data_IF_692198295064
#
_entry.id   IF_692198295064
#
_cell.length_a   1.000
_cell.length_b   1.000
_cell.length_c   1.000
_cell.angle_alpha   90.00
_cell.angle_beta   90.00
_cell.angle_gamma   90.00
#
_symmetry.space_group_name_H-M   'P 1'
#
loop_
_entity.id
_entity.type
_entity.pdbx_description
1 polymer ?
#
# COMPACT_ATOMS: atom_id res chain seq x y z
N UNK A 1 8.01 33.71 -2.91
CA UNK A 1 7.58 34.62 -1.76
C UNK A 1 5.76 34.40 -1.59
N UNK A 2 4.73 34.58 -0.31
CA UNK A 2 4.04 34.26 -0.34
C UNK A 2 3.24 35.20 0.27
N UNK A 3 2.13 35.81 -0.94
CA UNK A 3 1.25 36.74 0.03
C UNK A 3 -0.07 36.73 -0.11
N UNK A 4 -0.65 36.85 1.36
CA UNK A 4 -2.22 36.49 1.38
C UNK A 4 -3.36 37.24 2.06
N UNK A 5 -4.59 37.49 1.27
CA UNK A 5 -5.69 38.47 1.56
C UNK A 5 -6.94 37.60 1.56
N UNK A 6 -7.78 38.35 2.54
CA UNK A 6 -9.12 37.68 2.90
C UNK A 6 -9.97 38.82 2.82
N UNK A 7 -11.19 37.94 2.70
CA UNK A 7 -12.64 38.94 2.74
C UNK A 7 -13.34 37.91 3.97
N UNK A 8 -14.54 38.62 4.30
CA UNK A 8 -15.84 37.33 5.22
C UNK A 8 -15.60 36.17 5.05
N UNK A 9 -15.48 35.95 3.41
CA UNK A 9 -15.93 34.69 3.16
C UNK A 9 -14.91 33.73 1.87
N UNK A 10 -13.84 34.22 1.56
CA UNK A 10 -12.67 34.41 1.35
C UNK A 10 -11.32 34.29 1.81
N UNK A 11 -10.58 33.20 1.93
CA UNK A 11 -9.23 33.41 1.76
C UNK A 11 -8.20 33.41 0.42
N UNK A 12 -7.53 34.12 -0.04
CA UNK A 12 -6.60 34.48 -1.34
C UNK A 12 -5.27 33.76 -0.90
N UNK A 13 -4.31 33.35 -1.71
CA UNK A 13 -2.96 33.13 -1.21
C UNK A 13 -2.33 33.03 -2.57
N UNK A 14 -1.59 34.01 -2.96
CA UNK A 14 -0.35 34.35 -3.85
C UNK A 14 0.90 33.96 -3.82
N UNK A 15 1.23 32.68 -4.95
CA UNK A 15 2.65 32.00 -4.75
C UNK A 15 3.14 33.04 -6.00
N UNK A 16 4.16 33.77 -5.27
CA UNK A 16 5.47 34.71 -6.28
C UNK A 16 6.64 33.29 -6.01
N UNK A 17 7.44 33.59 -7.22
CA UNK A 17 8.40 32.48 -7.77
C UNK A 17 8.82 32.96 -9.48
N UNK A 18 10.07 32.77 -9.30
CA UNK A 18 10.53 32.47 -10.84
C UNK A 18 10.41 30.69 -11.45
N UNK A 19 9.49 31.02 -12.69
CA UNK A 19 9.06 29.58 -13.28
C UNK A 19 10.41 28.83 -13.96
N UNK A 20 10.77 27.57 -13.17
CA UNK A 20 12.18 26.92 -13.25
C UNK A 20 11.69 26.43 -14.60
N UNK A 21 10.60 26.41 -15.52
CA UNK A 21 10.14 25.86 -16.64
C UNK A 21 10.56 24.11 -16.46
N UNK A 22 9.86 23.43 -15.46
CA UNK A 22 10.19 22.33 -14.58
C UNK A 22 8.97 21.66 -15.49
N UNK A 23 9.49 20.38 -16.54
CA UNK A 23 8.55 19.13 -16.94
C UNK A 23 9.12 17.99 -16.84
N UNK A 24 7.81 17.32 -15.57
CA UNK A 24 7.54 16.12 -14.98
C UNK A 24 6.95 15.06 -16.56
N UNK A 25 7.78 14.02 -16.43
CA UNK A 25 7.31 12.79 -17.15
C UNK A 25 7.34 11.74 -16.22
N UNK A 26 6.03 10.96 -16.13
CA UNK A 26 5.37 9.61 -15.34
C UNK A 26 4.79 9.19 -16.58
N UNK A 27 5.47 7.31 -15.84
CA UNK A 27 5.05 6.32 -16.34
C UNK A 27 4.57 5.15 -15.33
N UNK A 28 3.49 4.52 -15.84
CA UNK A 28 3.36 3.22 -14.50
C UNK A 28 3.36 2.11 -15.73
N UNK A 29 4.17 1.46 -14.37
CA UNK A 29 3.94 -0.28 -15.07
C UNK A 29 2.81 -1.22 -15.26
N UNK A 30 3.23 -2.23 -16.01
CA UNK A 30 2.28 -3.12 -15.71
C UNK A 30 2.33 -4.16 -14.78
N UNK A 31 1.37 -4.30 -14.37
CA UNK A 31 1.41 -5.66 -12.79
C UNK A 31 2.80 -6.65 -13.32
N UNK A 32 3.82 -6.64 -11.93
CA UNK A 32 4.87 -7.73 -12.41
C UNK A 32 4.95 -8.27 -10.92
N UNK A 33 5.99 -9.14 -11.03
CA UNK A 33 6.45 -10.28 -9.57
C UNK A 33 5.39 -10.38 -8.74
N UNK A 34 4.49 -11.65 -9.82
CA UNK A 34 3.64 -11.98 -9.24
C UNK A 34 3.52 -13.06 -8.11
N UNK A 35 2.64 -13.08 -7.45
CA UNK A 35 3.11 -13.73 -5.65
C UNK A 35 1.14 -14.16 -5.69
N UNK A 36 1.67 -15.71 -5.52
CA UNK A 36 0.38 -16.64 -5.04
C UNK A 36 -0.06 -16.84 -3.98
N UNK A 37 -1.61 -16.71 -3.78
CA UNK A 37 -2.54 -16.64 -2.12
C UNK A 37 -1.67 -17.88 -1.82
N UNK A 38 -0.98 -17.60 -0.55
CA UNK A 38 -0.81 -18.70 0.55
C UNK A 38 -1.96 -18.65 2.06
N UNK A 39 -2.06 -19.81 2.17
CA UNK A 39 -3.59 -19.66 3.51
C UNK A 39 -1.98 -19.12 4.71
N UNK A 40 -2.46 -18.45 5.55
CA UNK A 40 -2.26 -17.65 6.42
C UNK A 40 -2.65 -18.29 7.81
N UNK A 41 -2.41 -18.08 8.81
CA UNK A 41 -2.66 -18.83 10.25
C UNK A 41 -2.79 -18.17 10.94
N UNK A 42 -3.68 -17.94 12.38
CA UNK A 42 -4.28 -17.69 13.36
C UNK A 42 -4.61 -18.32 14.67
N UNK A 43 -4.57 -17.62 15.90
CA UNK A 43 -4.76 -18.00 16.71
C UNK A 43 -5.80 -17.70 17.68
N UNK A 44 -6.91 -18.03 17.92
CA UNK A 44 -8.33 -17.25 18.91
C UNK A 44 -8.13 -17.71 19.58
N UNK A 45 -7.64 -17.27 20.77
CA UNK A 45 -7.54 -17.39 22.69
C UNK A 45 -8.92 -18.01 22.97
N UNK A 46 -10.29 -17.65 22.29
CA UNK A 46 -11.28 -17.11 23.01
C UNK A 46 -12.24 -18.73 22.06
N UNK A 47 -11.60 -19.01 21.01
CA UNK A 47 -12.08 -19.67 20.19
C UNK A 47 -12.42 -21.37 21.51
N UNK A 48 -13.61 -22.27 20.90
CA UNK A 48 -13.17 -23.49 21.38
C UNK A 48 -12.38 -24.06 21.27
N UNK A 49 -11.55 -24.98 22.15
CA UNK A 49 -10.24 -25.67 22.19
C UNK A 49 -10.28 -26.81 21.07
N UNK A 50 -9.35 -26.84 20.58
CA UNK A 50 -9.19 -27.74 19.27
C UNK A 50 -9.72 -27.48 18.23
N UNK A 51 -10.87 -26.05 18.32
CA UNK A 51 -11.67 -25.88 17.26
C UNK A 51 -10.73 -25.34 15.91
N UNK A 52 -10.79 -25.83 14.69
CA UNK A 52 -10.36 -24.81 13.39
C UNK A 52 -11.35 -24.50 12.42
N UNK A 53 -11.33 -23.16 11.84
CA UNK A 53 -12.15 -22.57 10.96
C UNK A 53 -11.49 -21.63 10.02
N UNK A 54 -11.83 -21.61 8.71
CA UNK A 54 -11.37 -21.53 7.57
C UNK A 54 -12.08 -19.68 7.22
N UNK A 55 -11.40 -18.68 7.03
CA UNK A 55 -11.60 -17.63 6.58
C UNK A 55 -11.47 -17.20 5.25
N UNK A 56 -12.39 -16.78 4.29
CA UNK A 56 -12.36 -17.10 3.12
C UNK A 56 -11.58 -15.77 2.35
N UNK A 57 -10.05 -15.82 1.89
CA UNK A 57 -9.60 -14.65 1.01
C UNK A 57 -10.21 -14.19 -0.32
N UNK A 58 -9.58 -13.40 -0.30
CA UNK A 58 -10.37 -12.63 -1.99
C UNK A 58 -9.56 -13.75 -2.98
N UNK A 59 -8.63 -14.46 -2.92
CA UNK A 59 -7.48 -15.77 -3.84
C UNK A 59 -7.41 -14.40 -4.70
N UNK A 60 -6.89 -13.19 -4.23
CA UNK A 60 -6.01 -12.58 -5.12
C UNK A 60 -4.68 -12.32 -5.11
N UNK A 61 -3.95 -12.78 -5.94
CA UNK A 61 -2.30 -12.66 -6.20
C UNK A 61 -1.97 -11.41 -6.26
N UNK A 62 -1.23 -10.98 -5.35
CA UNK A 62 -0.01 -10.07 -5.33
C UNK A 62 0.42 -9.61 -6.58
N UNK A 63 1.14 -8.34 -6.67
CA UNK A 63 2.20 -8.22 -7.90
C UNK A 63 2.63 -6.60 -7.39
N UNK A 64 4.01 -6.24 -7.88
CA UNK A 64 4.16 -4.85 -7.99
C UNK A 64 3.66 -4.06 -9.18
N UNK A 65 3.57 -3.14 -8.75
CA UNK A 65 3.60 -1.83 -9.68
C UNK A 65 4.55 -1.02 -9.58
N UNK A 66 5.16 -0.40 -10.31
CA UNK A 66 6.91 0.92 -10.44
C UNK A 66 6.23 2.17 -11.58
N UNK A 67 5.93 3.20 -10.60
CA UNK A 67 5.62 4.15 -11.44
C UNK A 67 7.13 5.09 -11.22
N UNK A 68 7.58 5.37 -12.82
CA UNK A 68 8.68 5.94 -12.94
C UNK A 68 8.45 7.20 -12.98
N UNK A 69 9.27 8.38 -12.46
CA UNK A 69 9.36 9.78 -13.01
C UNK A 69 10.61 10.43 -13.82
N UNK A 70 10.65 11.09 -14.31
CA UNK A 70 11.36 12.11 -15.12
C UNK A 70 11.17 13.41 -14.88
N UNK A 71 12.27 14.39 -14.00
CA UNK A 71 12.21 15.44 -13.70
C UNK A 71 13.00 16.20 -14.68
N UNK A 72 12.23 16.96 -15.69
CA UNK A 72 13.53 18.20 -16.56
C UNK A 72 13.32 19.25 -16.05
N UNK A 73 14.59 19.94 -16.03
CA UNK A 73 14.12 21.43 -15.72
C UNK A 73 15.39 22.53 -16.84
N UNK A 74 14.27 23.24 -17.75
CA UNK A 74 14.70 23.85 -19.20
C UNK A 74 15.29 22.92 -20.18
N UNK A 75 14.68 21.42 -20.31
CA UNK A 75 15.14 20.35 -20.99
C UNK A 75 15.84 19.73 -20.19
N UNK A 76 17.15 19.56 -19.58
CA UNK A 76 17.89 19.49 -18.70
C UNK A 76 17.19 18.29 -17.68
N UNK A 77 17.50 17.05 -18.15
CA UNK A 77 17.15 15.91 -16.98
C UNK A 77 17.80 16.19 -15.79
N UNK A 78 16.91 16.85 -14.73
CA UNK A 78 17.40 16.30 -13.14
C UNK A 78 17.34 15.38 -12.18
N UNK A 79 16.19 14.67 -12.46
CA UNK A 79 15.99 13.86 -11.63
C UNK A 79 15.92 12.38 -12.13
N UNK A 80 15.71 11.14 -11.75
CA UNK A 80 15.07 10.08 -12.31
C UNK A 80 14.53 9.07 -10.99
N UNK A 81 13.33 8.79 -10.71
CA UNK A 81 12.71 8.20 -9.52
C UNK A 81 12.09 6.86 -10.17
N UNK A 82 11.96 5.83 -9.09
CA UNK A 82 11.29 4.82 -9.06
C UNK A 82 10.84 4.74 -7.86
N UNK A 83 9.09 3.97 -7.75
CA UNK A 83 7.98 4.42 -6.76
C UNK A 83 7.60 3.19 -7.05
N UNK A 84 8.39 1.99 -6.34
CA UNK A 84 7.58 0.55 -6.36
C UNK A 84 6.49 0.24 -5.26
N UNK A 85 5.33 0.39 -5.51
CA UNK A 85 4.22 -0.41 -4.85
C UNK A 85 3.98 -1.82 -4.66
N UNK A 86 4.56 -3.21 -3.55
CA UNK A 86 3.81 -4.14 -3.34
C UNK A 86 2.75 -4.32 -2.64
N UNK A 87 1.88 -5.28 -3.74
CA UNK A 87 0.49 -5.57 -3.38
C UNK A 87 0.78 -6.74 -2.86
N UNK A 88 -0.42 -7.09 -1.26
CA UNK A 88 -0.12 -8.41 -0.98
C UNK A 88 -1.39 -8.94 -1.58
N UNK A 89 -0.60 -11.06 -1.60
CA UNK A 89 -1.71 -11.60 -2.17
C UNK A 89 -2.34 -12.17 -0.85
N UNK A 90 -3.90 -12.55 -1.37
CA UNK A 90 -4.77 -13.02 -0.11
C UNK A 90 -5.36 -13.98 -0.64
N UNK A 91 -4.75 -14.78 0.48
CA UNK A 91 -5.12 -15.99 0.86
C UNK A 91 -6.36 -16.35 1.67
N UNK A 92 -6.58 -17.28 1.97
CA UNK A 92 -7.25 -17.82 3.29
C UNK A 92 -7.04 -17.76 4.66
N UNK A 93 -7.46 -17.58 5.52
CA UNK A 93 -6.55 -17.57 6.89
C UNK A 93 -7.42 -18.63 7.49
N UNK A 94 -6.87 -19.67 8.23
CA UNK A 94 -7.05 -20.78 8.69
C UNK A 94 -6.68 -20.46 10.33
N UNK A 95 -7.83 -19.96 11.29
CA UNK A 95 -7.93 -19.91 12.85
C UNK A 95 -8.42 -20.89 13.16
N UNK A 96 -7.40 -21.05 14.60
CA UNK A 96 -6.93 -22.36 15.48
C UNK A 96 -7.86 -21.59 16.75
N UNK A 97 -8.40 -22.74 17.45
CA UNK A 97 -8.75 -22.41 19.05
C UNK A 97 -7.34 -23.19 19.68
N UNK A 98 -7.05 -22.72 21.35
CA UNK A 98 -6.70 -23.32 22.12
C UNK A 98 -6.10 -24.59 21.78
N UNK A 99 -4.93 -25.45 22.18
CA UNK A 99 -4.53 -26.72 22.88
C UNK A 99 -4.25 -27.92 20.74
N UNK A 100 -4.30 -27.18 19.67
CA UNK A 100 -3.83 -27.49 18.60
C UNK A 100 -2.73 -27.27 18.04
N UNK A 101 -1.84 -27.97 17.50
CA UNK A 101 -0.47 -27.74 16.75
C UNK A 101 -0.98 -26.58 15.37
N UNK A 102 -0.22 -25.48 15.35
CA UNK A 102 -0.49 -24.35 14.34
C UNK A 102 1.01 -24.85 13.44
N UNK A 103 0.38 -25.34 11.99
CA UNK A 103 1.51 -25.76 10.95
C UNK A 103 2.57 -24.52 10.68
N UNK A 104 2.48 -23.34 11.10
CA UNK A 104 3.66 -22.54 10.58
C UNK A 104 3.50 -20.78 11.26
N UNK A 105 4.02 -20.04 11.25
CA UNK A 105 4.15 -18.66 11.61
C UNK A 105 2.37 -18.23 11.74
N UNK A 106 1.53 -17.75 12.67
CA UNK A 106 1.06 -17.70 13.10
C UNK A 106 0.91 -16.21 13.93
N UNK A 107 -0.28 -15.47 14.08
CA UNK A 107 -0.96 -14.09 14.82
C UNK A 107 -1.74 -14.48 15.60
N UNK A 108 -1.89 -13.92 16.50
CA UNK A 108 -2.86 -14.11 17.53
C UNK A 108 -3.69 -12.73 17.82
N UNK A 109 -4.93 -13.04 17.24
CA UNK A 109 -6.35 -12.41 17.10
C UNK A 109 -6.52 -11.67 18.38
N UNK A 110 -6.31 -10.11 18.50
CA UNK A 110 -7.08 -9.35 19.98
C UNK A 110 -8.61 -9.85 20.19
N UNK A 111 -8.52 -9.45 21.52
CA UNK A 111 -9.93 -9.42 22.33
C UNK A 111 -10.91 -8.05 20.79
N UNK A 112 -11.75 -8.47 20.59
CA UNK A 112 -12.97 -7.74 20.24
C UNK A 112 -14.07 -7.33 20.87
#
# INVERSE_FOLDING_TARGET
>A
LIGTSYTNDTLTFSFYGTDPRRRIVATTSAPANWRSPQTTYALDPYAPAGSVRTVSGSNQSGFDVTVSRRVFERGKLLRKDAFTSAYVAVGPTQIYGPGRSIPGPYFVLPRI
#
